data_IF_439011002404
#
_entry.id   IF_439011002404
#
_cell.length_a   1.000
_cell.length_b   1.000
_cell.length_c   1.000
_cell.angle_alpha   90.00
_cell.angle_beta   90.00
_cell.angle_gamma   90.00
#
_symmetry.space_group_name_H-M   'P 1'
#
loop_
_entity.id
_entity.type
_entity.pdbx_description
1 polymer ?
#
# COMPACT_ATOMS: atom_id res chain seq x y z
N UNK A 1 -37.63 49.67 -40.86
CA UNK A 1 -36.80 48.46 -40.97
C UNK A 1 -35.35 48.25 -40.92
N UNK A 2 -34.41 48.59 -39.78
CA UNK A 2 -34.71 47.71 -39.04
C UNK A 2 -33.92 45.97 -39.57
N UNK A 3 -32.54 45.69 -39.77
CA UNK A 3 -31.66 45.36 -39.11
C UNK A 3 -30.44 45.51 -39.88
N UNK A 4 -29.24 46.00 -40.05
CA UNK A 4 -27.66 45.68 -39.20
C UNK A 4 -27.54 44.46 -38.70
N UNK A 5 -26.44 43.62 -39.68
CA UNK A 5 -25.62 42.35 -39.88
C UNK A 5 -24.40 41.92 -39.03
N UNK A 6 -24.26 40.79 -38.31
CA UNK A 6 -23.43 40.25 -38.06
C UNK A 6 -22.70 40.45 -36.59
N UNK A 7 -23.24 39.29 -35.77
CA UNK A 7 -22.13 39.64 -34.22
C UNK A 7 -21.34 38.17 -34.59
N UNK A 8 -20.23 38.13 -34.71
CA UNK A 8 -19.33 37.14 -34.81
C UNK A 8 -18.91 36.92 -33.18
N UNK A 9 -19.43 36.01 -33.04
CA UNK A 9 -18.99 35.14 -31.88
C UNK A 9 -17.87 34.14 -31.19
N UNK A 10 -16.72 34.78 -30.86
CA UNK A 10 -15.44 34.30 -30.58
C UNK A 10 -15.75 33.65 -29.45
N UNK A 11 -16.05 32.42 -28.89
CA UNK A 11 -15.87 31.41 -27.79
C UNK A 11 -14.31 31.19 -27.44
N UNK A 12 -13.87 31.45 -26.87
CA UNK A 12 -12.57 31.24 -25.83
C UNK A 12 -12.59 29.76 -25.34
N UNK A 13 -12.81 28.80 -26.07
CA UNK A 13 -11.58 27.47 -25.15
C UNK A 13 -11.50 27.80 -23.59
N UNK A 14 -12.08 27.94 -22.57
CA UNK A 14 -11.05 27.19 -21.38
C UNK A 14 -10.67 26.28 -21.11
N UNK A 15 -9.51 25.73 -21.18
CA UNK A 15 -8.62 24.95 -21.00
C UNK A 15 -8.52 24.66 -19.17
N UNK A 16 -9.24 23.64 -19.09
CA UNK A 16 -9.51 23.22 -17.93
C UNK A 16 -8.06 22.39 -17.91
N UNK A 17 -7.21 22.75 -17.12
CA UNK A 17 -6.32 22.01 -16.48
C UNK A 17 -6.53 21.38 -15.10
N UNK A 18 -6.90 20.26 -15.33
CA UNK A 18 -7.35 19.03 -14.67
C UNK A 18 -5.94 19.07 -13.61
N UNK A 19 -5.64 19.89 -12.28
CA UNK A 19 -4.72 19.32 -11.54
C UNK A 19 -5.26 17.98 -11.17
N UNK A 20 -4.57 16.53 -11.82
CA UNK A 20 -4.94 15.96 -11.25
C UNK A 20 -3.67 15.86 -9.71
N UNK A 21 -4.71 15.90 -8.47
CA UNK A 21 -4.22 16.00 -7.67
C UNK A 21 -3.75 14.66 -7.36
N UNK A 22 -1.98 14.38 -7.25
CA UNK A 22 -1.79 13.06 -7.07
C UNK A 22 -1.76 13.19 -5.56
N UNK A 23 -3.08 12.41 -5.02
CA UNK A 23 -3.18 11.55 -3.63
C UNK A 23 -2.86 10.93 -3.68
N UNK A 24 -1.73 10.87 -2.44
CA UNK A 24 -0.96 9.65 -2.04
C UNK A 24 -1.76 8.17 -2.11
N UNK A 25 -0.87 7.79 -2.89
CA UNK A 25 -1.46 6.15 -2.89
C UNK A 25 -1.79 5.11 -1.34
N UNK A 26 -2.67 4.39 -1.18
CA UNK A 26 -3.03 3.97 0.09
C UNK A 26 -3.14 2.22 0.38
N UNK A 27 -3.24 1.75 1.35
CA UNK A 27 -3.63 0.90 1.35
C UNK A 27 -5.30 0.92 2.06
N UNK A 28 -5.90 0.46 1.98
CA UNK A 28 -7.27 0.76 2.23
C UNK A 28 -8.10 -0.83 2.90
N UNK A 29 -9.06 -0.44 3.58
CA UNK A 29 -10.06 -1.75 3.86
C UNK A 29 -10.34 -1.19 5.44
N UNK A 30 -10.06 -2.60 6.53
CA UNK A 30 -10.83 -3.55 7.35
C UNK A 30 -9.66 -3.41 8.56
N UNK A 31 -9.78 -3.38 9.60
CA UNK A 31 -8.69 -3.94 10.78
C UNK A 31 -9.57 -3.96 11.65
N UNK A 32 -10.22 -5.29 12.44
CA UNK A 32 -11.19 -5.36 13.50
C UNK A 32 -12.67 -4.35 13.70
N UNK A 33 -12.88 -4.86 12.03
CA UNK A 33 -14.40 -4.12 12.31
C UNK A 33 -14.11 -2.51 11.88
N UNK A 34 -13.26 -2.09 12.12
CA UNK A 34 -12.95 -0.70 11.79
C UNK A 34 -12.76 -0.28 10.09
N UNK A 35 -12.76 0.50 10.02
CA UNK A 35 -12.54 0.73 8.26
C UNK A 35 -11.35 1.86 8.53
N UNK A 36 -10.32 1.62 7.76
CA UNK A 36 -9.12 2.01 8.15
C UNK A 36 -8.14 2.73 6.83
N UNK A 37 -7.45 3.83 6.37
CA UNK A 37 -6.18 4.11 5.38
C UNK A 37 -5.22 4.05 5.93
N UNK A 38 -3.60 3.21 5.13
CA UNK A 38 -2.63 3.59 5.19
C UNK A 38 -1.81 3.89 4.44
N UNK A 39 -1.39 5.50 4.32
CA UNK A 39 -0.99 5.76 3.14
C UNK A 39 0.60 5.50 3.06
N UNK A 40 0.84 5.33 1.78
CA UNK A 40 1.82 5.22 1.19
C UNK A 40 2.90 6.41 0.97
N UNK A 41 3.41 6.31 1.67
CA UNK A 41 4.52 7.30 1.23
C UNK A 41 5.84 7.39 0.50
N UNK A 42 6.08 8.78 -0.25
CA UNK A 42 7.04 8.49 -1.58
C UNK A 42 7.58 10.12 -1.01
N UNK A 43 8.87 10.10 -1.07
CA UNK A 43 9.78 11.25 -1.15
C UNK A 43 10.63 11.30 -1.38
N UNK A 44 11.32 12.10 -2.67
CA UNK A 44 12.82 11.65 -3.22
C UNK A 44 13.06 9.99 -3.72
N UNK A 45 13.95 10.09 -3.26
CA UNK A 45 14.64 8.55 -3.16
C UNK A 45 14.01 7.82 -2.14
N UNK A 46 13.54 8.03 -1.63
CA UNK A 46 12.59 6.87 -0.24
C UNK A 46 11.24 6.93 -0.44
N UNK A 47 10.77 5.68 -1.47
CA UNK A 47 9.42 5.40 -0.74
C UNK A 47 9.23 4.14 -0.11
N UNK A 48 8.45 4.50 0.29
CA UNK A 48 7.30 3.14 1.66
C UNK A 48 7.00 2.15 0.71
N UNK A 49 7.04 2.15 -0.15
CA UNK A 49 6.65 0.58 -0.71
C UNK A 49 7.89 0.58 -2.24
N UNK A 50 8.97 -0.92 -1.86
CA UNK A 50 9.82 -1.07 -2.72
C UNK A 50 9.59 -2.02 -3.42
N UNK A 51 10.71 -2.84 -4.01
CA UNK A 51 10.98 -3.60 -4.57
C UNK A 51 12.60 -4.45 -4.89
N UNK A 52 13.31 -5.19 -4.96
CA UNK A 52 14.12 -5.45 -5.49
C UNK A 52 14.29 -6.77 -6.71
N UNK A 53 14.62 -6.50 -7.55
CA UNK A 53 14.60 -7.87 -8.76
C UNK A 53 15.88 -8.55 -8.35
N UNK A 54 16.21 -9.85 -7.89
CA UNK A 54 17.27 -10.69 -7.16
C UNK A 54 17.34 -11.37 -8.43
N UNK A 55 16.40 -11.44 -9.51
CA UNK A 55 17.18 -12.26 -10.97
C UNK A 55 16.22 -13.50 -10.99
N UNK A 56 16.52 -13.90 -12.44
CA UNK A 56 15.10 -15.45 -12.99
C UNK A 56 13.97 -14.97 -12.31
N UNK A 57 13.56 -13.98 -12.58
CA UNK A 57 12.17 -13.41 -12.47
C UNK A 57 11.34 -13.55 -11.18
N UNK A 58 12.86 -13.39 -10.18
CA UNK A 58 12.68 -13.81 -8.89
C UNK A 58 12.53 -11.87 -8.23
N UNK A 59 11.59 -11.55 -6.90
CA UNK A 59 11.25 -10.21 -6.99
C UNK A 59 10.86 -10.50 -4.98
N UNK A 60 11.37 -9.69 -4.38
CA UNK A 60 11.01 -9.22 -3.05
C UNK A 60 10.34 -7.84 -3.18
N UNK A 61 9.61 -8.21 -2.78
CA UNK A 61 8.45 -6.10 -2.47
C UNK A 61 8.27 -6.53 -0.88
N UNK A 62 8.13 -5.22 -0.57
CA UNK A 62 7.94 -4.74 0.81
C UNK A 62 7.06 -3.08 0.35
N UNK A 63 6.20 -3.23 1.38
CA UNK A 63 4.59 -2.10 1.33
C UNK A 63 4.79 -2.07 2.85
N UNK A 64 4.55 -0.21 3.03
CA UNK A 64 4.88 -0.06 4.28
C UNK A 64 3.80 1.25 4.26
N UNK A 65 2.15 1.00 4.88
CA UNK A 65 1.71 2.47 4.76
C UNK A 65 1.76 2.60 6.53
N UNK A 66 1.18 3.84 6.25
CA UNK A 66 1.60 4.59 7.25
C UNK A 66 -0.14 4.88 7.92
N UNK A 67 -0.45 5.23 8.74
CA UNK A 67 -1.79 5.36 9.55
C UNK A 67 -1.52 7.45 9.01
N UNK A 68 -0.39 8.01 9.75
CA UNK A 68 -0.49 9.45 9.42
C UNK A 68 0.14 9.80 8.18
N UNK A 69 -0.59 10.63 7.08
CA UNK A 69 0.32 11.20 5.77
C UNK A 69 1.06 11.76 5.51
N UNK A 70 1.48 12.22 6.90
CA UNK A 70 2.92 13.47 7.56
C UNK A 70 3.75 12.58 8.13
N UNK A 71 3.53 11.37 8.44
CA UNK A 71 4.29 11.00 10.02
C UNK A 71 4.60 9.64 9.09
N UNK A 72 5.98 9.42 8.73
CA UNK A 72 6.70 8.15 8.52
C UNK A 72 7.29 7.72 10.02
N UNK A 73 7.05 8.86 11.08
CA UNK A 73 7.42 8.85 12.31
C UNK A 73 5.98 8.04 13.51
N UNK A 74 4.82 8.17 12.48
CA UNK A 74 3.90 7.39 12.81
C UNK A 74 4.58 5.60 13.32
N UNK A 75 4.45 5.19 14.81
CA UNK A 75 4.42 3.47 14.52
C UNK A 75 3.16 2.67 14.26
N UNK A 76 1.89 3.51 14.27
CA UNK A 76 1.35 2.60 13.41
C UNK A 76 0.89 3.01 11.99
N UNK A 77 1.22 1.41 11.88
CA UNK A 77 1.42 1.02 10.08
C UNK A 77 1.38 -0.29 9.59
N UNK A 78 0.74 -0.57 8.54
CA UNK A 78 0.60 -2.24 7.74
C UNK A 78 1.47 -1.95 7.05
N UNK A 79 2.48 -3.30 7.11
CA UNK A 79 3.90 -3.88 6.25
C UNK A 79 3.06 -5.02 5.50
N UNK A 80 3.32 -5.14 4.54
CA UNK A 80 2.81 -6.39 3.67
C UNK A 80 4.56 -6.90 2.75
N UNK A 81 5.26 -7.76 3.18
CA UNK A 81 6.44 -8.10 2.41
C UNK A 81 5.80 -9.42 1.64
N UNK A 82 6.48 -9.50 0.39
CA UNK A 82 5.75 -11.19 -0.33
C UNK A 82 7.61 -11.50 -0.91
N UNK A 83 7.64 -12.58 -1.35
CA UNK A 83 8.87 -12.93 -2.27
C UNK A 83 7.89 -13.64 -3.62
N UNK A 84 8.36 -13.16 -5.05
CA UNK A 84 7.38 -13.35 -6.25
C UNK A 84 8.19 -14.82 -6.59
N UNK A 85 8.28 -15.72 -7.74
CA UNK A 85 9.15 -16.39 -8.04
C UNK A 85 8.24 -16.52 -9.86
N UNK A 86 9.11 -16.19 -10.78
CA UNK A 86 7.85 -16.49 -11.96
C UNK A 86 6.48 -15.96 -12.22
N UNK A 87 6.45 -14.94 -10.94
CA UNK A 87 5.04 -14.15 -11.00
C UNK A 87 4.73 -14.87 -10.09
N UNK A 88 4.59 -15.89 -9.11
CA UNK A 88 3.34 -16.54 -8.15
C UNK A 88 4.12 -16.13 -7.04
N UNK A 89 2.86 -16.18 -6.12
CA UNK A 89 3.41 -15.56 -4.73
C UNK A 89 4.12 -17.00 -3.90
N UNK A 90 5.62 -16.84 -3.73
CA UNK A 90 6.05 -18.35 -2.64
C UNK A 90 5.98 -17.91 -1.38
N UNK A 91 5.83 -16.55 -0.60
CA UNK A 91 5.82 -16.21 0.57
C UNK A 91 5.21 -14.60 0.87
N UNK A 92 4.20 -14.50 1.71
CA UNK A 92 4.17 -13.17 2.61
C UNK A 92 4.05 -12.93 4.03
N UNK A 93 4.47 -11.66 4.61
CA UNK A 93 4.16 -11.71 5.93
C UNK A 93 3.59 -10.25 6.02
N UNK A 94 2.18 -10.34 6.82
CA UNK A 94 1.31 -9.05 6.97
C UNK A 94 1.61 -8.62 8.25
N UNK A 95 2.17 -7.48 8.69
CA UNK A 95 2.30 -6.66 10.15
C UNK A 95 1.68 -5.68 10.72
N UNK A 96 0.79 -5.76 11.18
CA UNK A 96 0.35 -4.32 12.29
C UNK A 96 0.81 -4.22 13.11
N UNK A 97 1.55 -2.93 13.65
CA UNK A 97 2.70 -2.69 14.06
C UNK A 97 1.39 -1.89 15.75
N UNK A 98 1.85 -2.02 16.30
CA UNK A 98 0.54 -2.37 18.01
C UNK A 98 1.32 -0.96 19.08
N UNK A 99 0.77 0.17 18.90
CA UNK A 99 1.45 1.06 20.01
C UNK A 99 2.70 1.91 19.38
N UNK A 100 3.14 2.57 20.64
CA UNK A 100 4.03 3.57 20.24
C UNK A 100 5.42 3.00 21.82
N UNK A 101 5.50 1.94 22.19
CA UNK A 101 6.86 1.41 22.51
C UNK A 101 7.67 0.81 22.15
N UNK A 102 9.26 1.07 21.93
CA UNK A 102 10.58 0.62 21.35
C UNK A 102 10.50 -0.51 20.45
N UNK A 103 9.62 -1.50 21.55
CA UNK A 103 9.61 -2.80 21.28
C UNK A 103 7.98 -2.81 20.93
N UNK A 104 6.77 -2.49 20.18
CA UNK A 104 5.33 -2.91 20.21
C UNK A 104 5.28 -4.13 19.89
N UNK A 105 4.27 -5.04 20.74
CA UNK A 105 3.39 -5.95 19.76
C UNK A 105 3.20 -5.82 18.87
N UNK A 106 2.63 -6.84 18.01
CA UNK A 106 1.66 -6.59 16.30
C UNK A 106 1.59 -7.44 16.52
N UNK A 107 0.16 -7.39 15.37
CA UNK A 107 -0.75 -8.23 14.97
C UNK A 107 0.16 -8.85 13.29
N UNK A 108 0.38 -10.26 13.12
CA UNK A 108 0.95 -10.69 12.47
C UNK A 108 0.53 -11.81 11.34
N UNK A 109 0.55 -12.14 10.26
CA UNK A 109 0.19 -13.49 9.65
C UNK A 109 1.14 -14.58 10.31
N UNK A 110 2.24 -14.83 10.76
CA UNK A 110 2.68 -15.58 11.36
C UNK A 110 1.85 -16.26 12.35
N UNK A 111 1.45 -17.46 12.53
CA UNK A 111 0.57 -17.79 12.98
C UNK A 111 -1.08 -17.70 13.05
N UNK A 112 -1.53 -16.97 11.89
CA UNK A 112 -2.41 -16.16 11.73
C UNK A 112 -3.22 -17.14 10.82
N UNK A 113 -4.91 -16.89 10.38
CA UNK A 113 -5.43 -17.44 9.42
C UNK A 113 -5.57 -16.61 8.70
N UNK A 114 -4.81 -15.76 7.66
CA UNK A 114 -4.87 -14.86 6.28
C UNK A 114 -4.50 -15.44 5.38
N UNK A 115 -5.28 -14.94 4.41
CA UNK A 115 -4.79 -15.08 2.89
C UNK A 115 -4.47 -13.79 2.47
N UNK A 116 -3.27 -14.41 1.58
CA UNK A 116 -2.83 -12.97 0.47
C UNK A 116 -3.47 -13.49 -0.96
N UNK A 117 -3.56 -12.24 -1.61
CA UNK A 117 -4.40 -12.67 -3.29
C UNK A 117 -3.35 -11.14 -4.22
N UNK A 118 -2.40 -12.08 -4.58
CA UNK A 118 -2.11 -11.23 -5.58
C UNK A 118 -2.43 -11.14 -7.10
N UNK A 119 -3.53 -9.50 -7.24
CA UNK A 119 -3.70 -9.07 -8.67
C UNK A 119 -2.88 -9.27 -10.01
N UNK A 120 -1.94 -7.90 -9.09
CA UNK A 120 -0.98 -7.34 -10.34
C UNK A 120 0.05 -7.16 -9.85
N UNK A 121 1.58 -7.60 -10.56
CA UNK A 121 2.76 -7.56 -10.71
C UNK A 121 2.78 -6.99 -12.08
N UNK A 122 3.85 -5.36 -12.01
CA UNK A 122 4.04 -5.23 -13.31
C UNK A 122 5.50 -4.17 -13.38
N UNK A 123 6.23 -4.77 -13.69
CA UNK A 123 7.53 -3.52 -13.78
C UNK A 123 7.61 -3.17 -15.21
N UNK A 124 7.98 -1.46 -14.85
CA UNK A 124 8.15 -0.42 -15.95
C UNK A 124 9.51 0.40 -15.49
N UNK A 125 10.80 -0.80 -15.64
CA UNK A 125 11.98 -0.04 -15.68
C UNK A 125 12.02 -0.14 -13.62
N UNK A 126 12.34 1.32 -13.42
CA UNK A 126 12.77 1.92 -11.94
C UNK A 126 11.17 1.66 -11.24
N UNK A 127 10.09 1.35 -11.73
CA UNK A 127 8.94 1.61 -10.96
C UNK A 127 7.88 0.07 -10.83
N UNK A 128 7.24 -0.30 -10.36
CA UNK A 128 6.18 -1.76 -10.24
C UNK A 128 5.01 -1.21 -10.15
N UNK A 129 4.28 -1.65 -10.63
CA UNK A 129 2.70 -1.70 -10.08
C UNK A 129 2.20 -2.74 -9.13
N UNK A 130 1.87 -2.37 -8.21
CA UNK A 130 1.73 -3.72 -7.45
C UNK A 130 -0.22 -3.39 -6.76
N UNK A 131 -0.43 -4.86 -6.60
CA UNK A 131 -2.22 -4.80 -7.29
C UNK A 131 -2.66 -5.98 -6.53
N UNK A 132 -3.38 -6.13 -4.83
CA UNK A 132 -3.41 -7.34 -4.34
C UNK A 132 -5.01 -7.06 -3.17
N UNK A 133 -4.96 -7.96 -2.16
CA UNK A 133 -6.15 -7.98 -1.09
C UNK A 133 -4.98 -8.84 0.41
N UNK A 134 -5.32 -8.71 1.37
CA UNK A 134 -5.28 -9.49 2.41
C UNK A 134 -6.78 -10.04 2.88
N UNK A 135 -6.95 -10.93 3.50
CA UNK A 135 -8.18 -11.06 4.33
C UNK A 135 -7.70 -12.21 5.22
N UNK A 136 -8.39 -12.16 6.37
CA UNK A 136 -8.64 -13.00 7.45
C UNK A 136 -8.55 -12.55 8.53
N UNK A 137 -7.69 -13.51 9.63
CA UNK A 137 -7.08 -12.84 11.53
C UNK A 137 -6.06 -12.94 11.08
N UNK A 138 -5.20 -11.90 11.74
CA UNK A 138 -3.48 -11.78 12.16
C UNK A 138 -3.50 -12.50 13.53
N UNK A 139 -2.57 -13.08 13.89
CA UNK A 139 -2.61 -13.39 15.37
C UNK A 139 -1.68 -12.36 15.97
N UNK A 140 -1.99 -12.24 17.42
CA UNK A 140 -1.13 -11.03 18.58
C UNK A 140 0.22 -11.82 18.87
N UNK A 141 0.90 -10.95 18.43
CA UNK A 141 2.39 -11.35 19.23
C UNK A 141 3.08 -10.48 20.13
N UNK A 142 2.92 -10.43 21.27
CA UNK A 142 3.05 -9.41 22.27
C UNK A 142 5.19 -8.91 22.66
N UNK A 143 5.66 -9.71 21.86
CA UNK A 143 7.03 -9.34 21.70
C UNK A 143 7.66 -10.84 20.89
N UNK A 144 9.14 -9.74 20.35
CA UNK A 144 9.54 -10.77 19.16
C UNK A 144 10.16 -11.75 20.04
N UNK A 145 9.95 -12.78 19.21
CA UNK A 145 10.73 -14.03 19.67
C UNK A 145 9.57 -14.89 20.57
N UNK A 146 8.63 -14.45 20.87
CA UNK A 146 7.14 -15.03 21.33
C UNK A 146 6.08 -15.44 20.17
N UNK A 147 5.79 -16.34 20.82
CA UNK A 147 5.32 -17.51 19.54
C UNK A 147 3.60 -16.21 19.77
N UNK A 148 3.09 -16.01 18.38
CA UNK A 148 1.58 -15.47 18.36
C UNK A 148 0.79 -16.32 18.72
N UNK A 149 -0.59 -15.27 19.08
CA UNK A 149 -1.63 -16.24 19.66
C UNK A 149 -2.89 -15.59 18.64
N UNK A 150 -3.23 -16.54 18.04
CA UNK A 150 -4.34 -16.21 16.96
C UNK A 150 -5.82 -16.36 18.19
N UNK A 151 -5.83 -16.72 19.21
CA UNK A 151 -7.11 -16.31 20.05
C UNK A 151 -7.30 -14.68 20.57
N UNK A 152 -6.19 -14.14 20.53
CA UNK A 152 -6.20 -12.91 20.60
C UNK A 152 -6.05 -11.76 19.49
N UNK A 153 -6.24 -12.46 18.18
CA UNK A 153 -6.14 -11.86 17.09
C UNK A 153 -7.13 -10.97 16.27
N UNK A 154 -7.07 -10.42 15.40
CA UNK A 154 -7.97 -9.49 15.16
C UNK A 154 -7.82 -9.65 12.94
N UNK A 155 -9.13 -9.35 13.09
CA UNK A 155 -9.46 -9.62 11.57
C UNK A 155 -9.17 -8.76 10.77
N UNK A 156 -8.45 -8.47 9.45
CA UNK A 156 -8.43 -7.67 8.67
C UNK A 156 -8.48 -8.20 6.99
N UNK A 157 -8.99 -6.88 6.58
CA UNK A 157 -9.75 -6.92 4.97
C UNK A 157 -9.30 -6.10 4.45
N UNK A 158 -7.94 -6.20 3.97
CA UNK A 158 -7.76 -4.88 2.77
C UNK A 158 -6.90 -4.87 1.77
N UNK A 159 -7.72 -3.63 0.67
CA UNK A 159 -6.91 -3.82 -0.43
C UNK A 159 -5.89 -2.63 -0.62
N UNK A 160 -5.16 -3.02 -2.12
CA UNK A 160 -3.99 -1.76 -2.24
C UNK A 160 -3.83 -2.03 -3.73
N UNK A 161 -3.29 -1.46 -4.69
CA UNK A 161 -3.44 -0.96 -5.96
C UNK A 161 -1.78 0.60 -5.73
N UNK A 162 -1.12 0.07 -6.16
CA UNK A 162 0.10 1.09 -5.18
C UNK A 162 1.48 0.33 -6.38
N UNK A 163 2.01 1.61 -6.44
CA UNK A 163 3.19 2.36 -6.58
C UNK A 163 4.50 1.76 -6.14
N UNK A 164 5.66 1.00 -6.22
CA UNK A 164 6.76 0.13 -5.44
C UNK A 164 8.03 0.94 -6.44
N UNK A 165 8.87 1.39 -5.48
CA UNK A 165 9.89 1.92 -6.03
C UNK A 165 10.92 0.74 -6.54
N UNK A 166 11.91 0.72 -7.01
CA UNK A 166 13.40 -0.41 -7.38
C UNK A 166 14.51 0.33 -6.34
N UNK A 167 14.53 -0.66 -5.35
CA UNK A 167 15.84 -0.46 -4.46
C UNK A 167 17.35 -1.26 -5.25
N UNK A 168 18.28 -0.85 -5.07
CA UNK A 168 19.74 -1.51 -5.80
C UNK A 168 20.34 -1.43 -4.34
N UNK A 169 21.03 -2.56 -3.92
CA UNK A 169 22.18 -2.90 -3.04
C UNK A 169 23.46 -3.34 -3.59
#
# INVERSE_FOLDING_TARGET
MKQWGAMVLSTILAGGFWSVSAMAERLEGELDGTEREWFILSQYDDASATFTDIGDGDYLIDIVGFADPDGRRSRDSLSISMALKDGEVLNYDVLNLIGTSAMPPVYTSEGGDVQFTLATFAVEGAVARVAGSVQGTLALQEALGEPPNLEEGVDIAVTFDITASRIEY
#
